data_IF_035412899635
#
_entry.id   IF_035412899635
#
_cell.length_a   1.000
_cell.length_b   1.000
_cell.length_c   1.000
_cell.angle_alpha   90.00
_cell.angle_beta   90.00
_cell.angle_gamma   90.00
#
_symmetry.space_group_name_H-M   'P 1'
#
loop_
_entity.id
_entity.type
_entity.pdbx_description
1 polymer ?
#
# COMPACT_ATOMS: atom_id res chain seq x y z
N UNK A 1 20.13 26.93 -11.46
CA UNK A 1 18.73 27.00 -11.61
C UNK A 1 18.25 25.55 -11.97
N UNK A 2 17.83 24.37 -11.22
CA UNK A 2 18.51 23.03 -11.78
C UNK A 2 16.49 22.67 -11.47
N UNK A 3 15.63 22.70 -13.13
CA UNK A 3 13.91 22.64 -12.47
C UNK A 3 13.70 21.52 -11.78
N UNK A 4 13.18 21.76 -10.85
CA UNK A 4 12.13 20.67 -10.19
C UNK A 4 11.18 20.14 -10.86
N UNK A 5 11.38 19.05 -11.83
CA UNK A 5 10.17 19.20 -12.84
C UNK A 5 10.64 17.55 -13.22
N UNK A 6 11.24 16.23 -12.52
CA UNK A 6 11.72 15.04 -12.63
C UNK A 6 10.68 14.03 -11.66
N UNK A 7 9.59 14.70 -11.30
CA UNK A 7 8.82 14.01 -9.97
C UNK A 7 7.72 13.51 -10.31
N UNK A 8 6.55 14.40 -11.37
CA UNK A 8 5.74 14.04 -11.32
C UNK A 8 5.24 12.85 -12.88
N UNK A 9 6.12 12.36 -13.29
CA UNK A 9 6.34 11.47 -14.55
C UNK A 9 6.28 9.85 -13.98
N UNK A 10 6.47 9.85 -12.59
CA UNK A 10 6.12 8.46 -12.20
C UNK A 10 5.07 7.96 -13.15
N UNK A 11 3.85 8.97 -12.46
CA UNK A 11 2.37 8.78 -13.02
C UNK A 11 2.04 8.39 -14.74
N UNK A 12 3.06 8.30 -15.19
CA UNK A 12 2.80 9.19 -17.04
C UNK A 12 4.00 8.01 -17.48
N UNK A 13 4.57 6.85 -16.68
CA UNK A 13 5.42 6.19 -17.34
C UNK A 13 4.26 5.07 -18.32
N UNK A 14 4.81 4.92 -19.34
CA UNK A 14 3.64 3.78 -20.20
C UNK A 14 4.63 2.90 -20.90
N UNK A 15 5.12 1.72 -20.28
CA UNK A 15 5.88 1.13 -20.65
C UNK A 15 5.78 0.48 -22.10
N UNK A 16 6.64 0.81 -22.88
CA UNK A 16 6.76 0.32 -24.39
C UNK A 16 6.15 -1.56 -24.53
N UNK A 17 6.27 -2.14 -23.53
CA UNK A 17 5.96 -3.50 -23.18
C UNK A 17 4.87 -3.97 -22.33
N UNK A 18 4.27 -3.03 -21.77
CA UNK A 18 2.80 -3.06 -21.23
C UNK A 18 2.25 -4.30 -22.26
N UNK A 19 2.22 -5.10 -22.22
CA UNK A 19 1.51 -5.93 -22.85
C UNK A 19 -0.25 -5.24 -22.07
N UNK A 20 -0.81 -4.35 -22.97
CA UNK A 20 -2.11 -4.11 -22.33
C UNK A 20 -3.03 -5.36 -21.53
N UNK A 21 -2.89 -5.63 -20.19
CA UNK A 21 -3.55 -6.87 -20.00
C UNK A 21 -4.70 -6.41 -20.25
N UNK A 22 -5.87 -6.71 -20.96
CA UNK A 22 -7.27 -6.80 -20.91
C UNK A 22 -7.68 -7.64 -19.95
N UNK A 23 -8.76 -6.80 -19.35
CA UNK A 23 -9.19 -6.96 -17.95
C UNK A 23 -9.96 -9.31 -18.20
N UNK A 24 -9.64 -9.43 -19.01
CA UNK A 24 -9.74 -10.91 -19.33
C UNK A 24 -8.46 -11.67 -18.76
N UNK A 25 -7.22 -11.34 -18.86
CA UNK A 25 -5.97 -11.85 -18.55
C UNK A 25 -5.66 -11.93 -16.45
N UNK A 26 -6.13 -10.96 -15.64
CA UNK A 26 -5.89 -10.74 -14.84
C UNK A 26 -7.38 -11.56 -13.78
N UNK A 27 -6.34 -12.78 -13.91
CA UNK A 27 -7.54 -14.12 -12.79
C UNK A 27 -8.34 -15.14 -13.65
N UNK A 28 -8.66 -16.25 -13.74
CA UNK A 28 -9.62 -16.65 -14.83
C UNK A 28 -10.77 -16.56 -14.15
N UNK A 29 -11.27 -15.78 -12.69
CA UNK A 29 -13.04 -16.03 -12.11
C UNK A 29 -12.98 -14.39 -12.05
N UNK A 30 -12.54 -13.54 -12.81
CA UNK A 30 -13.18 -12.37 -12.53
C UNK A 30 -13.96 -12.23 -14.13
N UNK A 31 -15.64 -12.70 -14.20
CA UNK A 31 -15.92 -12.62 -14.72
C UNK A 31 -16.34 -11.24 -15.85
N UNK A 32 -15.97 -10.71 -16.51
CA UNK A 32 -16.60 -9.54 -17.04
C UNK A 32 -17.95 -9.80 -17.87
N UNK A 33 -18.98 -10.01 -16.60
CA UNK A 33 -20.26 -10.23 -17.10
C UNK A 33 -20.89 -9.08 -17.98
N UNK A 34 -21.25 -9.05 -19.41
CA UNK A 34 -21.79 -8.26 -20.06
C UNK A 34 -23.55 -9.27 -19.65
N UNK A 35 -24.64 -7.98 -19.05
CA UNK A 35 -25.84 -8.26 -18.82
C UNK A 35 -25.94 -9.91 -17.92
N UNK A 36 -25.69 -10.18 -17.33
CA UNK A 36 -26.03 -11.42 -16.55
C UNK A 36 -26.38 -10.86 -15.02
N UNK A 37 -27.86 -10.85 -14.48
CA UNK A 37 -27.62 -10.66 -13.43
C UNK A 37 -27.60 -11.50 -12.18
N UNK A 38 -26.36 -10.58 -11.63
CA UNK A 38 -25.81 -11.45 -10.41
C UNK A 38 -26.19 -11.65 -9.05
N UNK A 39 -26.90 -13.31 -9.02
CA UNK A 39 -27.52 -13.37 -7.61
C UNK A 39 -26.89 -12.74 -6.44
N UNK A 40 -28.14 -12.21 -5.61
CA UNK A 40 -27.30 -11.57 -4.37
C UNK A 40 -26.76 -12.26 -3.41
N UNK A 41 -26.48 -13.72 -3.55
CA UNK A 41 -26.43 -14.15 -2.42
C UNK A 41 -24.56 -14.33 -3.12
N UNK A 42 -24.41 -14.40 -4.79
CA UNK A 42 -22.92 -14.41 -5.30
C UNK A 42 -22.13 -12.73 -5.45
N UNK A 43 -22.89 -11.98 -5.51
CA UNK A 43 -22.93 -10.72 -4.85
C UNK A 43 -21.99 -10.04 -3.55
N UNK A 44 -23.29 -10.88 -2.64
CA UNK A 44 -22.65 -10.50 -1.10
C UNK A 44 -21.37 -11.56 -1.11
N UNK A 45 -21.26 -12.44 -1.33
CA UNK A 45 -20.01 -13.31 -1.03
C UNK A 45 -18.91 -12.43 -1.83
N UNK A 46 -18.64 -12.32 -3.34
CA UNK A 46 -17.64 -11.64 -3.69
C UNK A 46 -17.48 -9.79 -2.95
N UNK A 47 -18.40 -9.66 -2.09
CA UNK A 47 -18.13 -7.98 -1.25
C UNK A 47 -17.52 -8.77 0.02
N UNK A 48 -17.75 -9.98 0.66
CA UNK A 48 -17.47 -10.15 2.19
C UNK A 48 -15.75 -10.74 1.56
N UNK A 49 -15.72 -11.45 0.97
CA UNK A 49 -14.14 -12.18 0.17
C UNK A 49 -13.24 -10.77 -0.48
N UNK A 50 -13.66 -9.41 -0.80
CA UNK A 50 -12.99 -8.26 -1.71
C UNK A 50 -12.99 -7.59 -0.26
N UNK A 51 -13.51 -7.75 1.02
CA UNK A 51 -13.64 -6.80 2.23
C UNK A 51 -12.11 -8.02 3.23
N UNK A 52 -12.54 -9.15 2.87
CA UNK A 52 -11.46 -9.66 3.94
C UNK A 52 -10.09 -9.39 3.09
N UNK A 53 -9.81 -9.45 1.65
CA UNK A 53 -8.51 -9.18 0.63
C UNK A 53 -8.10 -7.73 1.10
N UNK A 54 -9.05 -6.82 1.27
CA UNK A 54 -8.67 -5.94 1.64
C UNK A 54 -8.10 -5.22 2.73
N UNK A 55 -8.44 -5.84 4.03
CA UNK A 55 -8.19 -5.80 5.68
C UNK A 55 -6.58 -6.70 5.54
N UNK A 56 -6.77 -7.28 4.96
CA UNK A 56 -4.96 -8.14 4.93
C UNK A 56 -4.33 -7.43 4.31
N UNK A 57 -4.89 -6.97 2.98
CA UNK A 57 -3.90 -5.88 2.22
C UNK A 57 -3.13 -4.79 3.15
N UNK A 58 -4.11 -4.12 4.20
CA UNK A 58 -3.77 -3.05 5.10
C UNK A 58 -2.70 -3.59 6.27
N UNK A 59 -2.92 -5.10 6.25
CA UNK A 59 -2.06 -5.29 7.15
C UNK A 59 -0.44 -5.45 6.81
N UNK A 60 -0.61 -5.97 5.48
CA UNK A 60 0.44 -6.15 4.57
C UNK A 60 1.50 -4.60 4.81
N UNK A 61 0.73 -3.60 4.33
CA UNK A 61 0.80 -2.17 4.44
C UNK A 61 1.53 -1.11 5.80
N UNK A 62 1.14 -1.84 6.93
CA UNK A 62 1.47 -2.22 8.22
C UNK A 62 2.56 -2.76 8.18
N UNK A 63 2.83 -3.41 8.34
CA UNK A 63 4.29 -4.53 8.33
C UNK A 63 5.30 -3.74 7.40
N UNK A 64 5.23 -3.21 6.61
CA UNK A 64 6.15 -2.52 5.39
C UNK A 64 6.26 -1.32 6.26
N UNK A 65 5.46 -0.67 6.61
CA UNK A 65 5.81 1.03 7.55
C UNK A 65 6.84 0.47 8.56
N UNK A 66 6.35 -0.48 9.36
CA UNK A 66 7.08 -0.89 10.96
C UNK A 66 8.58 -1.69 10.08
N UNK A 67 8.46 -2.16 9.20
CA UNK A 67 9.79 -2.83 8.20
C UNK A 67 10.64 -1.99 8.17
N UNK A 68 10.50 -1.45 7.58
CA UNK A 68 11.46 -0.21 6.75
C UNK A 68 11.78 0.99 7.63
N UNK A 69 10.72 1.76 9.06
CA UNK A 69 10.97 1.94 9.97
C UNK A 69 12.39 1.48 10.35
N UNK A 70 12.04 0.73 11.17
CA UNK A 70 13.75 -0.45 11.76
C UNK A 70 14.55 -0.47 11.05
N UNK A 71 14.64 -1.14 9.58
CA UNK A 71 15.44 -1.09 8.61
C UNK A 71 16.28 0.33 8.75
N UNK A 72 15.83 1.64 8.35
CA UNK A 72 16.35 2.46 8.47
C UNK A 72 17.10 3.11 9.79
N UNK A 73 16.48 2.68 10.77
CA UNK A 73 17.35 3.16 12.07
C UNK A 73 18.24 1.83 12.35
N UNK A 74 18.36 0.69 12.06
CA UNK A 74 19.71 -0.22 11.77
C UNK A 74 20.57 0.62 11.29
N UNK A 75 20.66 0.84 9.96
CA UNK A 75 20.95 1.08 8.87
C UNK A 75 22.20 2.50 9.38
N UNK A 76 21.19 3.68 9.66
CA UNK A 76 21.59 4.51 10.57
C UNK A 76 22.82 4.62 11.51
N UNK A 77 22.43 3.53 12.41
CA UNK A 77 23.08 3.09 13.53
C UNK A 77 24.38 2.56 13.15
N UNK A 78 24.06 1.95 12.37
CA UNK A 78 25.63 0.98 11.69
C UNK A 78 26.51 2.36 10.94
N UNK A 79 25.61 3.06 10.18
CA UNK A 79 26.57 3.85 9.59
C UNK A 79 27.53 4.79 10.65
N UNK A 80 26.91 5.19 11.91
CA UNK A 80 27.22 6.17 12.96
C UNK A 80 28.10 5.49 13.55
N UNK A 81 28.08 4.15 13.39
CA UNK A 81 28.90 3.39 14.31
C UNK A 81 30.60 3.08 13.36
N UNK A 82 29.92 3.14 12.00
CA UNK A 82 31.27 2.79 11.20
C UNK A 82 31.68 3.92 10.77
N UNK A 83 31.37 4.89 10.24
CA UNK A 83 31.73 6.15 10.19
C UNK A 83 32.35 7.21 10.78
N UNK A 84 32.00 6.75 11.95
CA UNK A 84 32.31 7.97 13.19
C UNK A 84 31.80 9.18 13.06
N UNK A 85 31.00 9.43 12.33
CA UNK A 85 29.80 11.04 12.48
C UNK A 85 28.62 10.19 12.20
N UNK A 86 28.10 10.86 13.78
CA UNK A 86 27.09 11.13 14.01
C UNK A 86 25.80 11.80 12.82
N UNK A 87 24.99 10.98 12.16
CA UNK A 87 24.64 11.56 10.84
C UNK A 87 23.27 10.73 11.21
N UNK A 88 22.65 10.18 12.02
CA UNK A 88 21.71 9.06 11.85
C UNK A 88 20.79 10.37 12.72
N UNK A 89 20.58 10.87 13.00
CA UNK A 89 19.60 12.42 13.56
C UNK A 89 18.87 13.03 12.22
N UNK A 90 19.86 13.61 11.79
CA UNK A 90 19.55 14.44 10.69
C UNK A 90 18.97 13.53 9.54
N UNK A 91 18.97 12.52 9.34
CA UNK A 91 18.45 11.27 7.97
C UNK A 91 17.28 10.99 8.47
N UNK A 92 16.93 10.68 10.15
CA UNK A 92 15.69 10.47 10.43
C UNK A 92 15.14 10.88 10.63
N UNK A 93 15.36 12.51 11.07
CA UNK A 93 14.40 13.46 10.75
C UNK A 93 13.71 13.57 9.24
N UNK A 94 14.60 13.52 8.38
CA UNK A 94 14.49 13.54 7.12
C UNK A 94 13.54 12.35 6.20
N UNK A 95 13.05 11.12 7.21
CA UNK A 95 12.87 10.06 6.79
C UNK A 95 11.31 10.56 7.46
N UNK A 96 11.28 11.17 8.88
CA UNK A 96 10.07 11.11 9.56
C UNK A 96 8.75 12.51 8.52
N UNK A 97 9.52 12.68 7.69
CA UNK A 97 8.50 14.49 6.97
C UNK A 97 8.05 13.86 5.87
N UNK A 98 8.39 12.18 5.38
CA UNK A 98 7.44 11.73 4.52
C UNK A 98 6.54 10.57 5.41
N UNK A 99 5.43 11.23 4.30
CA UNK A 99 3.83 10.73 4.19
C UNK A 99 3.69 9.27 5.01
N UNK A 100 4.51 8.46 4.21
CA UNK A 100 4.48 7.55 4.48
C UNK A 100 4.43 6.79 5.79
N UNK A 101 5.94 7.43 6.56
CA UNK A 101 6.17 7.46 8.02
C UNK A 101 5.46 8.35 9.24
N UNK A 102 5.18 9.69 8.52
CA UNK A 102 4.35 10.37 9.67
C UNK A 102 2.89 10.39 9.76
N UNK A 103 2.33 9.52 8.87
CA UNK A 103 0.97 9.74 9.02
C UNK A 103 0.30 8.13 9.84
N UNK A 104 -1.06 8.68 10.01
CA UNK A 104 -1.51 7.79 11.33
C UNK A 104 -2.93 7.14 10.19
N UNK A 105 -3.25 7.82 9.46
CA UNK A 105 -4.46 7.14 8.59
C UNK A 105 -4.41 5.95 7.97
N UNK A 106 -3.26 4.87 8.10
CA UNK A 106 -2.99 3.81 8.00
C UNK A 106 -4.12 3.00 9.24
N UNK A 107 -3.74 3.47 10.03
CA UNK A 107 -4.42 2.95 11.92
C UNK A 107 -6.01 2.99 11.68
N UNK A 108 -6.19 4.25 11.48
CA UNK A 108 -7.49 4.65 11.23
C UNK A 108 -8.55 3.85 10.36
N UNK A 109 -7.93 3.80 8.99
CA UNK A 109 -8.39 2.88 8.11
C UNK A 109 -8.64 1.65 8.46
N UNK A 110 -7.56 0.62 9.21
CA UNK A 110 -7.86 -0.83 9.40
C UNK A 110 -8.48 -0.84 11.06
N UNK A 111 -8.69 0.24 11.51
CA UNK A 111 -10.41 0.06 12.70
C UNK A 111 -11.57 0.36 12.04
N UNK A 112 -11.60 1.52 11.10
CA UNK A 112 -13.04 1.30 10.96
C UNK A 112 -13.65 0.25 9.55
N UNK A 113 -12.15 -0.53 8.86
CA UNK A 113 -12.61 -1.65 8.37
C UNK A 113 -12.60 -2.99 9.34
N UNK A 114 -12.15 -3.01 10.64
CA UNK A 114 -12.80 -3.60 11.66
C UNK A 114 -13.86 -3.48 11.83
N UNK A 115 -14.23 -2.87 11.88
CA UNK A 115 -15.75 -2.50 12.63
C UNK A 115 -16.81 -2.87 11.87
N UNK A 116 -16.70 -2.27 10.18
CA UNK A 116 -17.25 -2.76 9.08
C UNK A 116 -17.44 -4.05 8.77
N UNK A 117 -15.89 -5.22 9.06
CA UNK A 117 -16.27 -6.38 8.81
C UNK A 117 -16.81 -7.13 10.02
N UNK A 118 -16.78 -6.76 10.99
CA UNK A 118 -17.96 -7.11 12.76
C UNK A 118 -18.99 -7.11 12.70
N UNK A 119 -19.52 -6.05 11.53
CA UNK A 119 -21.03 -6.14 11.11
C UNK A 119 -21.60 -6.68 10.06
N UNK A 120 -20.34 -6.89 9.39
CA UNK A 120 -21.00 -8.14 7.90
C UNK A 120 -21.22 -9.66 8.38
N UNK A 121 -20.46 -9.65 9.70
CA UNK A 121 -20.63 -11.46 10.30
C UNK A 121 -21.81 -11.46 11.45
N UNK A 122 -22.61 -10.38 11.72
CA UNK A 122 -23.79 -10.54 12.24
C UNK A 122 -25.24 -10.55 11.20
#
# INVERSE_FOLDING_TARGET
MIGHHRLYNWFRYQDPHTQSYTLSELSPNFDYVGDQRISYNVARNRLKKAVTEYYRSLEFLKSYKTLNETGFQKILKKFDKIAGWKASDLYTQTIKKHHWASTTDLDFIIKETEVRHAVSER
#
